data_IF_912250784694
#
_entry.id   IF_912250784694
#
_cell.length_a   1.000
_cell.length_b   1.000
_cell.length_c   1.000
_cell.angle_alpha   90.00
_cell.angle_beta   90.00
_cell.angle_gamma   90.00
#
_symmetry.space_group_name_H-M   'P 1'
#
loop_
_entity.id
_entity.type
_entity.pdbx_description
1 polymer ?
#
# COMPACT_ATOMS: atom_id res chain seq x y z
N UNK A 1 11.34 -6.40 -10.36
CA UNK A 1 10.11 -5.69 -10.11
C UNK A 1 9.70 -6.21 -8.63
N UNK A 2 9.27 -5.48 -7.29
CA UNK A 2 9.24 -6.05 -6.47
C UNK A 2 7.08 -5.99 -6.37
N UNK A 3 7.00 -6.71 -5.55
CA UNK A 3 5.35 -6.77 -5.43
C UNK A 3 4.66 -6.59 -4.30
N UNK A 4 4.43 -5.63 -4.16
CA UNK A 4 4.09 -4.71 -2.47
C UNK A 4 2.64 -5.34 -2.33
N UNK A 5 2.07 -5.94 -0.96
CA UNK A 5 0.95 -5.73 -0.41
C UNK A 5 0.91 -4.93 0.96
N UNK A 6 -0.29 -4.07 0.72
CA UNK A 6 -0.14 -3.28 2.31
C UNK A 6 -1.47 -3.99 3.02
N UNK A 7 -1.09 -4.23 4.21
CA UNK A 7 -2.74 -4.87 5.79
C UNK A 7 -2.44 -3.44 6.71
N UNK A 8 -3.78 -3.09 6.79
CA UNK A 8 -4.12 -1.73 7.61
C UNK A 8 -3.85 -0.71 6.41
N UNK A 9 -4.61 -0.34 6.10
CA UNK A 9 -4.85 0.90 5.22
C UNK A 9 -5.44 2.11 6.03
N UNK A 10 -5.03 2.54 7.18
CA UNK A 10 -4.62 3.18 7.74
C UNK A 10 -3.52 4.60 7.66
N UNK A 11 -3.59 5.28 8.84
CA UNK A 11 -2.44 6.66 8.42
C UNK A 11 -0.90 5.80 7.68
N UNK A 12 -0.77 5.14 8.58
CA UNK A 12 0.83 4.54 8.00
C UNK A 12 0.60 3.43 6.59
N UNK A 13 -0.71 2.70 6.16
CA UNK A 13 -1.14 1.93 5.58
C UNK A 13 -0.77 3.23 3.85
N UNK A 14 -1.15 4.19 4.24
CA UNK A 14 -1.64 5.28 2.97
C UNK A 14 -0.55 6.18 2.98
N UNK A 15 0.31 6.48 4.24
CA UNK A 15 2.48 6.99 4.20
C UNK A 15 2.74 5.63 2.93
N UNK A 16 3.09 4.33 3.64
CA UNK A 16 3.40 3.47 2.35
C UNK A 16 2.87 3.21 1.22
N UNK A 17 1.48 3.15 0.47
CA UNK A 17 1.90 3.11 -0.27
C UNK A 17 1.93 4.61 -1.31
N UNK A 18 1.93 5.75 -0.74
CA UNK A 18 2.22 6.91 -1.36
C UNK A 18 3.77 6.76 -1.50
N UNK A 19 4.78 6.21 -0.32
CA UNK A 19 5.96 5.93 -0.97
C UNK A 19 6.45 4.50 -1.71
N UNK A 20 5.50 3.92 -1.96
CA UNK A 20 5.50 2.63 -2.62
C UNK A 20 5.11 2.99 -4.47
N UNK A 21 4.38 3.82 -4.71
CA UNK A 21 4.03 4.49 -5.67
C UNK A 21 5.32 5.39 -6.36
N UNK A 22 6.18 5.91 -5.68
CA UNK A 22 7.25 6.87 -6.19
C UNK A 22 8.48 6.31 -6.25
N UNK A 23 8.26 4.81 -6.13
CA UNK A 23 9.72 3.69 -5.76
C UNK A 23 9.94 3.31 -7.37
N UNK A 24 11.13 3.27 -8.36
CA UNK A 24 11.12 3.05 -9.21
C UNK A 24 11.34 1.02 -8.90
N UNK A 25 10.73 0.64 -9.91
CA UNK A 25 11.02 -1.00 -9.95
C UNK A 25 9.76 -1.50 -8.73
N UNK A 26 8.99 -1.05 -7.95
CA UNK A 26 7.87 -1.06 -7.09
C UNK A 26 6.36 -1.23 -8.07
N UNK A 27 5.93 -1.92 -7.39
CA UNK A 27 3.82 -2.25 -7.78
C UNK A 27 3.76 -2.66 -6.48
N UNK A 28 2.46 -1.44 -5.94
CA UNK A 28 1.49 -2.13 -5.15
C UNK A 28 0.77 -3.41 -5.52
N UNK A 29 0.67 -4.45 -5.47
CA UNK A 29 -0.12 -5.55 -6.11
C UNK A 29 -1.31 -5.72 -5.15
N UNK A 30 -1.49 -5.47 -4.52
CA UNK A 30 -2.79 -5.68 -3.17
C UNK A 30 -2.89 -4.58 -2.12
N UNK A 31 -4.35 -3.93 -1.56
CA UNK A 31 -4.20 -3.60 -0.73
C UNK A 31 -5.04 -4.42 0.50
N UNK A 32 -5.13 -4.48 1.75
CA UNK A 32 -6.30 -5.60 2.51
C UNK A 32 -6.43 -4.51 3.74
N UNK A 33 -7.53 -4.09 3.87
CA UNK A 33 -7.90 -3.36 5.11
C UNK A 33 -9.49 -3.73 5.90
N UNK A 34 -9.64 -3.78 6.86
CA UNK A 34 -10.44 -4.51 7.89
C UNK A 34 -11.83 -3.98 7.73
N UNK A 35 -11.47 -2.37 7.88
CA UNK A 35 -12.59 -0.82 7.96
C UNK A 35 -13.47 -0.87 6.18
N UNK A 36 -14.47 -1.72 5.83
CA UNK A 36 -14.48 -1.18 4.28
C UNK A 36 -14.78 0.12 3.91
N UNK A 37 -15.16 1.30 5.08
CA UNK A 37 -15.70 2.87 5.33
C UNK A 37 -14.06 3.46 4.70
N UNK A 38 -12.71 3.01 4.96
CA UNK A 38 -11.75 3.36 4.42
C UNK A 38 -11.11 3.15 2.86
#
# INVERSE_FOLDING_TARGET
MLRIGIVGFGFMGRMHHRCWLGADGATVAAICEANPEV
#
